data_IF_390174868570
#
_entry.id   IF_390174868570
#
_cell.length_a   1.000
_cell.length_b   1.000
_cell.length_c   1.000
_cell.angle_alpha   90.00
_cell.angle_beta   90.00
_cell.angle_gamma   90.00
#
_symmetry.space_group_name_H-M   'P 1'
#
loop_
_entity.id
_entity.type
_entity.pdbx_description
1 polymer ?
#
# COMPACT_ATOMS: atom_id res chain seq x y z
N UNK A 1 -9.61 6.05 23.48
CA UNK A 1 -8.18 6.24 22.78
C UNK A 1 -7.20 4.88 22.41
N UNK A 2 -6.62 4.54 21.57
CA UNK A 2 -6.29 2.90 22.04
C UNK A 2 -4.69 3.31 21.10
N UNK A 3 -3.65 1.91 21.52
CA UNK A 3 -2.43 1.43 20.84
C UNK A 3 -2.34 2.10 19.74
N UNK A 4 -3.33 1.38 18.88
CA UNK A 4 -3.21 1.91 17.56
C UNK A 4 -3.51 3.24 16.88
N UNK A 5 -3.75 4.26 17.72
CA UNK A 5 -3.07 5.43 17.25
C UNK A 5 -1.92 6.11 17.07
N UNK A 6 -0.96 4.88 18.30
CA UNK A 6 0.06 5.10 18.01
C UNK A 6 1.11 4.70 16.97
N UNK A 7 0.71 3.77 16.50
CA UNK A 7 0.93 2.96 15.41
C UNK A 7 1.63 3.73 14.03
N UNK A 8 0.50 4.85 13.72
CA UNK A 8 0.54 5.37 12.76
C UNK A 8 0.82 6.80 12.86
N UNK A 9 1.43 7.13 11.39
CA UNK A 9 1.72 9.03 11.50
C UNK A 9 0.14 9.55 11.31
N UNK A 10 0.21 11.10 11.19
CA UNK A 10 -1.10 11.76 11.18
C UNK A 10 -1.78 11.60 9.79
N UNK A 11 -0.72 10.75 8.91
CA UNK A 11 -1.01 10.81 7.00
C UNK A 11 -1.39 9.43 7.02
N UNK A 12 -1.81 8.82 8.26
CA UNK A 12 -2.33 6.98 8.40
C UNK A 12 -1.44 6.02 7.58
N UNK A 13 -0.19 6.56 7.61
CA UNK A 13 0.92 5.36 7.23
C UNK A 13 1.61 4.71 8.52
N UNK A 14 1.91 3.28 8.67
CA UNK A 14 2.51 3.45 9.73
C UNK A 14 3.65 3.46 9.90
N UNK A 15 4.26 3.61 11.22
CA UNK A 15 5.17 4.01 11.60
C UNK A 15 6.42 3.11 11.55
N UNK A 16 5.63 1.66 11.84
CA UNK A 16 6.93 0.26 12.02
C UNK A 16 6.68 -0.65 11.05
N UNK A 17 7.12 -0.55 9.81
CA UNK A 17 6.41 -2.21 8.96
C UNK A 17 6.63 -2.87 9.40
N UNK A 18 7.70 -3.34 10.52
CA UNK A 18 7.87 -4.99 10.92
C UNK A 18 6.33 -5.08 11.91
N UNK A 19 5.67 -3.96 11.86
CA UNK A 19 4.81 -4.11 13.07
C UNK A 19 3.64 -4.40 12.40
N UNK A 20 3.65 -4.46 10.88
CA UNK A 20 2.38 -5.00 10.15
C UNK A 20 2.01 -6.30 9.90
N UNK A 21 0.61 -6.71 9.88
CA UNK A 21 0.60 -7.98 9.60
C UNK A 21 -0.44 -8.31 8.67
N UNK A 22 -1.33 -9.39 8.20
CA UNK A 22 -2.17 -9.11 7.42
C UNK A 22 -3.25 -9.13 7.81
N UNK A 23 -3.85 -9.24 9.53
CA UNK A 23 -4.80 -8.98 10.45
C UNK A 23 -4.88 -7.28 10.16
N UNK A 24 -3.75 -6.78 10.09
CA UNK A 24 -3.98 -5.34 10.35
C UNK A 24 -3.98 -4.76 9.15
N UNK A 25 -3.57 -5.41 7.69
CA UNK A 25 -3.79 -5.00 6.56
C UNK A 25 -5.24 -4.79 6.17
N UNK A 26 -6.01 -5.38 6.62
CA UNK A 26 -7.80 -6.10 6.49
C UNK A 26 -8.24 -5.22 7.17
N UNK A 27 -8.14 -4.54 8.63
CA UNK A 27 -8.46 -3.58 9.10
C UNK A 27 -7.86 -2.51 8.35
N UNK A 28 -7.11 -1.90 8.06
CA UNK A 28 -6.75 -0.56 7.05
C UNK A 28 -7.42 -0.85 6.16
N UNK A 29 -7.52 -2.00 5.23
CA UNK A 29 -8.56 -1.86 3.63
C UNK A 29 -10.47 -1.68 3.42
N UNK A 30 -10.32 -2.12 5.20
CA UNK A 30 -11.71 -1.99 5.52
C UNK A 30 -11.86 -0.40 5.93
N UNK A 31 -11.43 -0.10 6.53
CA UNK A 31 -11.26 1.61 6.53
C UNK A 31 -11.01 2.25 5.63
N UNK A 32 -10.53 2.25 4.15
CA UNK A 32 -10.64 2.55 2.98
C UNK A 32 -11.49 1.88 2.01
N UNK A 33 -12.41 1.00 2.01
CA UNK A 33 -13.49 1.22 1.91
C UNK A 33 -13.40 -0.69 1.15
N UNK A 34 -12.71 -1.10 1.70
CA UNK A 34 -12.09 -2.46 0.44
C UNK A 34 -12.50 -3.63 1.89
N UNK A 35 -13.78 -4.10 1.43
CA UNK A 35 -13.86 -4.68 2.38
C UNK A 35 -13.68 -6.42 2.76
N UNK A 36 -13.03 -6.76 1.68
CA UNK A 36 -12.19 -7.71 1.96
C UNK A 36 -10.91 -8.18 1.11
N UNK A 37 -9.48 -8.81 1.54
CA UNK A 37 -9.24 -8.61 0.69
C UNK A 37 -8.09 -10.18 0.14
N UNK A 38 -8.70 -10.57 -1.30
CA UNK A 38 -8.52 -11.50 -1.65
C UNK A 38 -7.24 -12.11 -1.80
N UNK A 39 -6.93 -13.47 -3.28
CA UNK A 39 -5.85 -13.75 -3.46
C UNK A 39 -4.88 -12.67 -4.10
N UNK A 40 -5.94 -11.64 -5.04
CA UNK A 40 -5.33 -11.16 -6.11
C UNK A 40 -4.75 -10.16 -5.06
N UNK A 41 -5.29 -9.41 -4.15
CA UNK A 41 -4.98 -8.42 -3.66
C UNK A 41 -4.03 -8.95 -2.45
N UNK A 42 -3.74 -9.62 -1.80
CA UNK A 42 -2.67 -10.73 -1.70
C UNK A 42 -1.22 -9.89 -1.98
N UNK A 43 -1.77 -10.90 -3.50
CA UNK A 43 -0.26 -11.10 -4.38
C UNK A 43 0.30 -9.22 -4.70
N UNK A 44 -0.52 -8.80 -4.78
CA UNK A 44 -0.26 -7.28 -5.00
C UNK A 44 0.32 -6.45 -3.56
N UNK A 45 -0.28 -6.71 -2.76
CA UNK A 45 0.39 -6.23 -1.32
C UNK A 45 1.93 -6.94 -1.24
N UNK A 46 1.87 -8.20 -1.32
CA UNK A 46 3.21 -9.09 -1.13
C UNK A 46 4.06 -8.48 -2.19
N UNK A 47 4.34 -8.19 -3.28
CA UNK A 47 4.91 -7.22 -4.24
C UNK A 47 5.55 -6.31 -3.37
N UNK A 48 4.63 -5.33 -3.18
CA UNK A 48 4.96 -3.70 -2.74
C UNK A 48 5.60 -4.02 -1.48
N UNK A 49 5.39 -4.92 -0.77
CA UNK A 49 6.08 -5.19 0.48
C UNK A 49 7.73 -5.51 0.07
N UNK A 50 7.55 -6.35 -1.16
CA UNK A 50 9.10 -6.90 -1.43
C UNK A 50 10.26 -5.95 -1.84
N UNK A 51 9.51 -5.26 -2.68
CA UNK A 51 9.64 -4.13 -3.33
C UNK A 51 10.67 -3.41 -2.03
N UNK A 52 9.49 -2.60 -1.42
CA UNK A 52 10.48 -2.00 -0.63
C UNK A 52 11.37 -1.98 -0.20
N UNK A 53 11.78 -3.76 0.65
CA UNK A 53 12.63 -3.71 1.86
C UNK A 53 13.18 -4.31 0.76
N UNK A 54 13.42 -4.01 -0.38
CA UNK A 54 14.43 -4.71 -1.35
C UNK A 54 15.04 -2.90 -1.44
N UNK A 55 14.35 -2.38 -1.77
CA UNK A 55 15.28 -1.02 -2.38
C UNK A 55 15.05 -0.14 -1.50
N UNK A 56 13.97 -0.01 -0.59
CA UNK A 56 13.60 1.29 0.37
C UNK A 56 12.67 2.05 -0.44
N UNK A 57 12.56 2.15 -1.71
CA UNK A 57 11.92 3.47 -2.56
C UNK A 57 10.42 2.74 -2.97
N UNK A 58 9.67 3.97 -3.33
CA UNK A 58 8.39 3.75 -3.86
C UNK A 58 8.66 3.31 -5.02
N UNK A 59 7.99 2.54 -5.76
CA UNK A 59 8.08 1.64 -7.03
C UNK A 59 7.28 2.41 -8.43
N UNK A 60 7.40 1.72 -9.51
CA UNK A 60 6.05 2.13 -10.25
C UNK A 60 5.13 1.32 -10.55
N UNK A 61 3.91 1.55 -9.82
CA UNK A 61 2.96 1.09 -9.87
C UNK A 61 2.99 -0.13 -11.09
N UNK A 62 2.71 -0.01 -12.27
CA UNK A 62 2.11 -0.64 -13.42
C UNK A 62 3.22 -2.10 -13.11
N UNK A 63 4.30 -1.50 -12.86
CA UNK A 63 5.51 -2.64 -12.80
C UNK A 63 5.29 -3.41 -11.56
N UNK A 64 5.21 -3.56 -10.24
CA UNK A 64 4.34 -4.36 -9.49
C UNK A 64 3.39 -5.23 -10.14
N UNK A 65 2.37 -4.38 -10.62
CA UNK A 65 1.23 -5.32 -10.89
C UNK A 65 2.05 -6.28 -12.25
N UNK A 66 3.11 -6.09 -13.00
CA UNK A 66 3.53 -6.99 -13.86
C UNK A 66 4.31 -8.22 -12.89
N UNK A 67 5.06 -7.72 -12.14
CA UNK A 67 5.87 -8.64 -11.27
C UNK A 67 4.57 -9.70 -10.51
N UNK A 68 3.35 -8.99 -10.13
CA UNK A 68 2.27 -9.77 -9.23
C UNK A 68 1.80 -10.65 -10.38
N UNK A 69 2.19 -10.37 -11.67
CA UNK A 69 1.17 -11.40 -12.78
C UNK A 69 -0.27 -11.11 -13.07
N UNK A 70 0.11 -9.52 -13.16
CA UNK A 70 -1.26 -9.12 -13.66
C UNK A 70 -1.46 -7.83 -14.36
N UNK A 71 -2.41 -7.53 -14.75
CA UNK A 71 -2.61 -6.16 -16.05
C UNK A 71 -2.48 -4.53 -15.23
N UNK A 72 -2.03 -3.93 -16.02
CA UNK A 72 -0.84 -2.69 -15.56
C UNK A 72 -1.83 -1.55 -14.72
N UNK A 73 -2.89 -2.11 -14.56
CA UNK A 73 -4.28 -1.51 -13.31
C UNK A 73 -4.24 -1.92 -12.44
N UNK A 74 -3.75 -2.84 -11.85
CA UNK A 74 -4.26 -3.65 -10.93
C UNK A 74 -4.37 -2.56 -9.26
N UNK A 75 -3.47 -1.85 -9.04
CA UNK A 75 -3.19 -1.12 -7.92
C UNK A 75 -4.73 -0.65 -7.85
N UNK A 76 -5.28 0.21 -8.91
CA UNK A 76 -6.61 0.70 -8.83
C UNK A 76 -8.13 0.12 -8.58
N UNK A 77 -7.47 -1.45 -9.37
CA UNK A 77 -8.43 -1.87 -9.72
C UNK A 77 -9.05 -3.17 -8.11
N UNK A 78 -7.69 -3.36 -7.97
CA UNK A 78 -7.63 -4.05 -6.27
C UNK A 78 -7.79 -2.84 -5.11
N UNK A 79 -6.97 -1.96 -5.03
CA UNK A 79 -6.59 -1.58 -3.90
C UNK A 79 -6.93 0.27 -3.95
N UNK A 80 -7.67 0.20 -4.83
CA UNK A 80 -8.48 1.99 -5.21
C UNK A 80 -7.21 2.69 -5.77
N UNK A 81 -5.82 2.95 -5.00
CA UNK A 81 -4.93 3.99 -5.59
C UNK A 81 -4.09 3.80 -5.31
N UNK A 82 -2.79 4.11 -5.38
CA UNK A 82 -1.47 3.88 -5.02
C UNK A 82 -1.23 4.62 -3.47
N UNK A 83 -1.65 5.47 -3.03
CA UNK A 83 -1.91 5.85 -1.55
C UNK A 83 -2.11 4.81 -0.75
N UNK A 84 -3.82 4.36 -1.16
CA UNK A 84 -4.19 3.59 0.04
C UNK A 84 -3.47 1.96 -0.06
N UNK A 85 -3.17 1.79 -1.21
CA UNK A 85 -2.45 0.65 -1.78
C UNK A 85 -0.77 0.79 -0.92
N UNK A 86 -0.69 1.44 -0.50
CA UNK A 86 1.19 1.85 0.25
C UNK A 86 0.83 1.38 1.57
N UNK A 87 -0.56 2.41 2.09
CA UNK A 87 -1.50 2.53 3.81
C UNK A 87 -1.38 0.77 3.61
N UNK A 88 -2.40 0.23 3.17
CA UNK A 88 -3.13 -1.37 3.06
C UNK A 88 -1.67 -2.09 2.90
N UNK A 89 -0.83 -1.90 2.34
CA UNK A 89 0.73 -3.14 2.57
C UNK A 89 1.68 -2.77 3.61
N UNK A 90 1.42 -1.62 4.30
CA UNK A 90 1.94 -1.39 5.68
C UNK A 90 3.33 -1.21 5.17
N UNK A 91 3.52 -0.06 5.15
CA UNK A 91 4.62 0.56 4.23
C UNK A 91 4.81 2.21 4.98
N UNK A 92 5.87 2.40 5.09
CA UNK A 92 5.72 3.95 6.13
C UNK A 92 6.19 5.14 5.39
N UNK A 93 5.54 5.96 5.21
CA UNK A 93 5.31 7.52 5.08
C UNK A 93 6.46 7.68 4.08
N UNK A 94 6.50 7.56 2.71
CA UNK A 94 7.67 8.04 2.03
C UNK A 94 8.68 9.40 1.84
N UNK A 95 7.76 10.25 2.56
CA UNK A 95 8.27 11.52 2.49
C UNK A 95 7.11 12.13 1.44
N UNK A 96 8.05 13.79 1.22
CA UNK A 96 6.57 14.94 0.69
C UNK A 96 6.87 14.22 -0.95
N UNK A 97 8.47 14.24 -1.46
CA UNK A 97 8.02 14.14 -2.76
C UNK A 97 7.30 12.46 -3.27
N UNK A 98 7.71 11.58 -2.59
CA UNK A 98 7.07 10.57 -3.41
C UNK A 98 5.61 10.00 -2.71
N UNK A 99 5.36 10.94 -1.80
CA UNK A 99 3.31 11.20 -1.84
C UNK A 99 2.63 11.63 -2.90
N UNK A 100 3.79 13.06 -3.38
CA UNK A 100 3.28 13.67 -4.57
C UNK A 100 3.29 12.83 -5.45
N UNK A 101 4.46 11.87 -6.00
CA UNK A 101 4.15 11.28 -6.92
C UNK A 101 2.82 9.54 -7.08
N UNK A 102 2.75 9.50 -5.61
CA UNK A 102 1.41 8.97 -5.45
C UNK A 102 0.32 9.38 -6.18
N UNK A 103 0.11 10.48 -5.45
CA UNK A 103 -0.80 11.46 -6.34
C UNK A 103 -0.87 11.48 -7.85
N UNK A 104 0.19 11.52 -8.26
CA UNK A 104 0.50 11.92 -9.42
C UNK A 104 -0.25 10.58 -10.53
N UNK A 105 0.58 9.51 -9.73
CA UNK A 105 0.65 8.29 -10.37
C UNK A 105 -1.32 7.48 -10.72
N UNK A 106 -2.22 8.38 -9.85
CA UNK A 106 -3.23 7.79 -9.85
C UNK A 106 -3.83 8.21 -11.31
N UNK A 107 -3.59 9.71 -11.31
CA UNK A 107 -3.90 10.64 -12.56
C UNK A 107 -3.15 10.23 -13.85
N UNK A 108 -1.93 9.22 -14.32
CA UNK A 108 -1.47 9.09 -15.28
C UNK A 108 -1.18 7.81 -15.72
N UNK A 109 -1.60 6.69 -14.43
CA UNK A 109 -2.07 5.59 -14.77
C UNK A 109 -2.88 4.80 -15.93
#
# INVERSE_FOLDING_TARGET
MTATDTQFDPDGYIKDPNAWNRELAQTIASREGILQLGDDHWRVIDELRRHYFETGSVPVMRHICRDAGMEEHCISDLLADPRRAWRIAGLPNPGEEAKAYLETAEIVE
#
